data_IF_876678313231
#
_entry.id   IF_876678313231
#
_cell.length_a   1.000
_cell.length_b   1.000
_cell.length_c   1.000
_cell.angle_alpha   90.00
_cell.angle_beta   90.00
_cell.angle_gamma   90.00
#
_symmetry.space_group_name_H-M   'P 1'
#
loop_
_entity.id
_entity.type
_entity.pdbx_description
1 polymer ?
#
# COMPACT_ATOMS: atom_id res chain seq x y z
N UNK A 1 10.17 -11.93 31.04
CA UNK A 1 9.70 -12.01 29.67
C UNK A 1 8.37 -12.03 29.68
N UNK A 2 7.83 -10.86 29.12
CA UNK A 2 6.51 -10.69 28.69
C UNK A 2 6.36 -11.41 27.21
N UNK A 3 5.32 -12.18 27.02
CA UNK A 3 5.22 -12.94 25.67
C UNK A 3 3.94 -12.43 25.44
N UNK A 4 4.00 -11.37 24.48
CA UNK A 4 3.03 -10.94 23.67
C UNK A 4 3.05 -12.02 22.45
N UNK A 5 1.05 -12.39 22.29
CA UNK A 5 1.36 -13.32 20.81
C UNK A 5 -0.31 -12.72 20.19
N UNK A 6 -0.28 -13.33 19.22
CA UNK A 6 -1.95 -13.24 18.88
C UNK A 6 -3.03 -13.20 19.57
N UNK A 7 -2.57 -14.27 20.53
CA UNK A 7 -3.90 -14.28 21.62
C UNK A 7 -4.02 -13.49 22.36
N UNK A 8 -3.46 -12.05 22.98
CA UNK A 8 -3.97 -11.24 23.40
C UNK A 8 -4.50 -10.36 22.43
N UNK A 9 -4.73 -10.23 21.35
CA UNK A 9 -5.34 -9.50 20.67
C UNK A 9 -6.52 -10.33 20.56
N UNK A 10 -6.42 -11.45 20.65
CA UNK A 10 -7.91 -12.67 20.10
C UNK A 10 -8.48 -11.94 21.45
N UNK A 11 -7.97 -11.63 22.74
CA UNK A 11 -8.76 -12.33 23.80
C UNK A 11 -9.21 -10.74 23.99
N UNK A 12 -8.59 -9.65 23.70
CA UNK A 12 -9.58 -8.31 23.17
C UNK A 12 -10.80 -8.21 22.52
N UNK A 13 -9.99 -9.02 21.51
CA UNK A 13 -11.22 -8.69 20.24
C UNK A 13 -12.60 -9.86 20.99
N UNK A 14 -12.22 -10.66 21.17
CA UNK A 14 -13.30 -11.08 22.22
C UNK A 14 -14.32 -10.28 23.70
N UNK A 15 -13.69 -9.84 24.24
CA UNK A 15 -14.27 -8.99 25.60
C UNK A 15 -14.35 -7.80 24.92
N UNK A 16 -13.79 -6.84 24.15
CA UNK A 16 -14.45 -5.82 24.63
C UNK A 16 -15.25 -5.27 23.22
N UNK A 17 -16.49 -5.34 23.44
CA UNK A 17 -17.54 -5.27 22.46
C UNK A 17 -17.41 -3.85 21.39
N UNK A 18 -17.02 -2.46 22.28
CA UNK A 18 -16.63 -1.60 21.65
C UNK A 18 -15.32 -1.30 21.07
N UNK A 19 -14.45 -2.25 20.41
CA UNK A 19 -13.01 -2.19 20.19
C UNK A 19 -13.12 -2.16 18.70
N UNK A 20 -12.73 -0.86 18.26
CA UNK A 20 -13.16 -0.40 16.84
C UNK A 20 -11.89 0.02 15.73
N UNK A 21 -10.70 0.04 16.82
CA UNK A 21 -9.12 0.49 16.31
C UNK A 21 -7.96 -0.01 16.91
N UNK A 22 -7.09 -0.98 16.31
CA UNK A 22 -6.22 -1.41 16.57
C UNK A 22 -4.84 -1.09 15.86
N UNK A 23 -4.00 -0.76 16.78
CA UNK A 23 -2.57 -1.21 16.34
C UNK A 23 -1.77 -2.02 17.17
N UNK A 24 -1.25 -3.17 16.46
CA UNK A 24 -0.66 -4.21 16.96
C UNK A 24 1.07 -4.37 16.66
N UNK A 25 2.19 -4.66 17.85
CA UNK A 25 3.06 -4.88 17.17
C UNK A 25 3.34 -6.51 18.21
N UNK A 26 3.84 -7.36 17.08
CA UNK A 26 3.83 -8.65 17.80
C UNK A 26 5.24 -9.49 16.64
N UNK A 27 5.22 -10.92 16.81
CA UNK A 27 6.56 -11.53 16.39
C UNK A 27 5.97 -12.41 15.55
N UNK A 28 4.76 -12.68 15.80
CA UNK A 28 4.02 -13.91 15.55
C UNK A 28 2.17 -13.81 15.20
N UNK A 29 2.13 -14.14 14.23
CA UNK A 29 0.37 -14.50 14.07
C UNK A 29 0.03 -15.84 13.33
N UNK A 30 -1.29 -15.87 13.47
CA UNK A 30 -2.08 -16.77 12.41
C UNK A 30 -3.27 -16.65 11.90
N UNK A 31 -3.56 -17.04 10.87
CA UNK A 31 -4.97 -16.88 9.86
C UNK A 31 -6.13 -17.75 10.91
N UNK A 32 -5.97 -18.21 11.94
CA UNK A 32 -6.90 -18.79 12.65
C UNK A 32 -7.15 -17.50 13.54
N UNK A 33 -6.48 -16.76 14.38
CA UNK A 33 -6.34 -15.40 15.18
C UNK A 33 -7.31 -14.59 14.25
N UNK A 34 -6.70 -14.55 13.19
CA UNK A 34 -6.98 -13.13 11.94
C UNK A 34 -8.61 -13.58 12.26
N UNK A 35 -9.10 -14.69 11.87
CA UNK A 35 -10.39 -15.19 11.34
C UNK A 35 -10.64 -15.15 12.50
N UNK A 36 -10.89 -15.15 13.88
CA UNK A 36 -11.09 -15.05 14.57
C UNK A 36 -11.59 -13.51 15.35
N UNK A 37 -10.65 -12.62 15.06
CA UNK A 37 -10.67 -11.40 15.35
C UNK A 37 -11.85 -10.57 14.52
N UNK A 38 -12.02 -10.63 12.93
CA UNK A 38 -12.36 -10.55 12.34
C UNK A 38 -14.13 -10.90 12.58
N UNK A 39 -13.99 -12.29 13.00
CA UNK A 39 -15.97 -12.93 13.43
C UNK A 39 -15.88 -11.90 14.96
N UNK A 40 -15.20 -11.87 15.57
CA UNK A 40 -15.56 -11.16 17.09
C UNK A 40 -15.95 -9.53 16.68
N UNK A 41 -14.94 -9.20 15.90
CA UNK A 41 -15.36 -7.43 15.62
C UNK A 41 -15.57 -7.41 14.01
N UNK A 42 -16.66 -7.45 13.76
CA UNK A 42 -17.22 -7.23 12.67
C UNK A 42 -16.92 -5.19 12.96
N UNK A 43 -17.06 -4.58 13.33
CA UNK A 43 -16.93 -3.11 13.73
C UNK A 43 -15.87 -2.17 13.60
N UNK A 44 -15.31 -2.71 12.82
CA UNK A 44 -13.21 -2.58 12.78
C UNK A 44 -13.40 -1.58 12.24
N UNK A 45 -12.96 -0.59 12.53
CA UNK A 45 -12.40 0.78 11.10
C UNK A 45 -11.23 1.24 11.15
N UNK A 46 -10.66 0.54 11.97
CA UNK A 46 -9.12 0.52 11.86
C UNK A 46 -8.14 -0.96 12.36
N UNK A 47 -7.81 -0.81 11.62
CA UNK A 47 -6.85 -2.57 11.80
C UNK A 47 -5.46 -2.53 11.22
N UNK A 48 -4.45 -2.13 12.09
CA UNK A 48 -3.11 -1.88 11.89
C UNK A 48 -2.10 -3.14 12.61
N UNK A 49 -1.88 -4.02 12.11
CA UNK A 49 -0.80 -4.71 12.40
C UNK A 49 0.36 -5.09 11.92
N UNK A 50 1.54 -4.94 12.75
CA UNK A 50 3.11 -4.87 12.25
C UNK A 50 3.58 -6.24 13.35
N UNK A 51 3.79 -7.52 12.27
CA UNK A 51 4.51 -8.03 12.67
C UNK A 51 6.15 -8.25 12.17
N UNK A 52 7.15 -7.93 13.29
CA UNK A 52 8.21 -7.16 13.20
C UNK A 52 9.09 -8.39 12.55
N UNK A 53 9.20 -9.25 12.05
CA UNK A 53 9.95 -10.15 11.28
C UNK A 53 9.04 -9.62 9.35
N UNK A 54 10.00 -9.44 8.68
CA UNK A 54 9.38 -9.22 7.25
C UNK A 54 8.90 -10.43 6.53
N UNK A 55 7.47 -10.76 6.04
CA UNK A 55 7.56 -12.41 5.20
C UNK A 55 7.12 -13.46 6.42
N UNK A 56 7.06 -13.09 7.72
CA UNK A 56 6.70 -14.17 8.43
C UNK A 56 5.39 -14.73 8.15
N UNK A 57 5.15 -15.98 8.17
CA UNK A 57 3.92 -16.68 7.60
C UNK A 57 3.19 -17.01 9.03
N UNK A 58 2.23 -17.63 9.09
CA UNK A 58 1.46 -17.95 9.83
C UNK A 58 2.00 -19.03 10.28
N UNK A 59 2.92 -18.94 11.97
CA UNK A 59 3.74 -19.68 12.85
C UNK A 59 3.25 -20.91 13.04
N UNK A 60 2.21 -21.43 12.75
CA UNK A 60 1.46 -23.16 12.72
C UNK A 60 1.49 -23.70 11.29
N UNK A 61 0.95 -23.01 10.15
CA UNK A 61 0.58 -23.58 9.32
C UNK A 61 2.04 -23.82 8.44
N UNK A 62 2.79 -22.21 8.35
CA UNK A 62 3.64 -21.80 6.75
C UNK A 62 3.15 -20.76 6.19
N UNK A 63 1.68 -21.00 6.18
CA UNK A 63 0.74 -20.22 5.03
C UNK A 63 1.67 -18.73 4.75
N UNK A 64 0.68 -17.85 4.01
CA UNK A 64 0.81 -16.88 3.76
C UNK A 64 -0.43 -16.50 4.91
N UNK A 65 -0.44 -15.06 5.25
CA UNK A 65 -1.62 -14.73 5.95
C UNK A 65 -2.97 -14.05 5.44
N UNK A 66 -3.35 -14.58 4.00
CA UNK A 66 -3.86 -13.85 3.00
C UNK A 66 -5.54 -14.21 3.55
N UNK A 67 -5.74 -15.45 3.82
CA UNK A 67 -6.88 -15.84 4.36
C UNK A 67 -7.50 -14.99 5.62
N UNK A 68 -6.58 -14.62 6.46
CA UNK A 68 -6.27 -14.19 7.56
C UNK A 68 -7.30 -12.62 7.27
N UNK A 69 -6.09 -11.70 6.59
CA UNK A 69 -6.31 -10.45 5.99
C UNK A 69 -7.78 -10.71 5.20
N UNK A 70 -8.18 -11.53 4.34
CA UNK A 70 -9.18 -11.31 3.46
C UNK A 70 -10.28 -12.03 4.45
N UNK A 71 -10.41 -12.66 5.72
CA UNK A 71 -11.08 -12.65 6.62
C UNK A 71 -11.67 -11.28 7.49
N UNK A 72 -10.55 -10.34 7.72
CA UNK A 72 -10.76 -8.77 8.55
C UNK A 72 -11.42 -8.15 6.81
N UNK A 73 -10.58 -7.97 5.86
CA UNK A 73 -11.88 -7.42 5.21
C UNK A 73 -13.29 -7.72 4.37
N UNK A 74 -13.51 -9.12 4.76
CA UNK A 74 -14.39 -9.75 4.21
C UNK A 74 -16.04 -9.43 5.51
N UNK A 75 -15.41 -9.53 6.64
CA UNK A 75 -16.40 -9.44 7.71
C UNK A 75 -16.23 -7.98 8.62
N UNK A 76 -15.24 -7.02 8.43
CA UNK A 76 -15.35 -6.08 8.69
C UNK A 76 -15.62 -5.01 7.65
N UNK A 77 -16.84 -4.53 7.44
CA UNK A 77 -17.55 -3.68 6.48
C UNK A 77 -17.22 -2.40 6.29
N UNK A 78 -17.05 -2.24 7.52
CA UNK A 78 -16.37 -0.68 8.30
C UNK A 78 -15.32 -0.44 8.20
N UNK A 79 -13.86 -0.99 7.44
CA UNK A 79 -12.85 -0.65 7.74
C UNK A 79 -12.29 0.16 6.85
N UNK A 80 -12.04 1.23 7.02
CA UNK A 80 -11.10 2.36 6.96
C UNK A 80 -10.02 2.28 6.61
N UNK A 81 -9.04 1.82 7.73
CA UNK A 81 -7.35 1.94 7.73
C UNK A 81 -6.89 0.74 7.74
N UNK A 82 -6.28 -0.16 7.15
CA UNK A 82 -5.78 -0.93 7.05
C UNK A 82 -4.11 -0.98 6.99
N UNK A 83 -3.10 -1.85 8.00
CA UNK A 83 -1.89 -1.96 7.58
C UNK A 83 -1.82 -3.70 7.57
N UNK A 84 -0.57 -3.85 6.54
CA UNK A 84 -0.59 -5.48 5.96
C UNK A 84 0.70 -5.43 6.61
N UNK A 85 1.13 -6.64 7.14
CA UNK A 85 2.44 -7.57 7.51
C UNK A 85 2.38 -8.68 7.53
N UNK A 86 3.61 -9.75 7.31
CA UNK A 86 3.72 -11.40 7.14
C UNK A 86 3.71 -11.47 5.69
N UNK A 87 3.86 -12.52 5.72
CA UNK A 87 3.61 -13.21 4.37
C UNK A 87 2.29 -13.14 3.40
N UNK A 88 2.71 -12.64 2.57
CA UNK A 88 1.46 -12.16 1.77
C UNK A 88 1.20 -12.50 0.22
N UNK A 89 0.53 -12.75 -0.30
CA UNK A 89 0.82 -13.15 -2.08
C UNK A 89 -0.13 -12.18 -2.61
N UNK A 90 -0.49 -12.07 -4.06
CA UNK A 90 -1.56 -11.38 -4.54
C UNK A 90 -2.47 -11.75 -4.38
N UNK A 91 -3.08 -12.91 -3.27
CA UNK A 91 -4.66 -13.22 -3.67
C UNK A 91 -5.00 -12.18 -1.97
N UNK A 92 -4.12 -11.64 -1.17
CA UNK A 92 -4.22 -11.00 -0.44
C UNK A 92 -5.06 -9.44 -0.36
N UNK A 93 -4.81 -9.28 -2.02
CA UNK A 93 -4.98 -7.63 -2.37
C UNK A 93 -6.37 -7.96 -3.48
N UNK A 94 -6.40 -9.28 -4.25
CA UNK A 94 -7.70 -9.75 -4.52
C UNK A 94 -8.91 -9.46 -3.41
N UNK A 95 -9.10 -10.32 -2.40
CA UNK A 95 -9.62 -9.90 -1.49
C UNK A 95 -9.31 -8.60 -1.14
N UNK A 96 -8.94 -7.82 -1.02
CA UNK A 96 -8.77 -6.06 -0.42
C UNK A 96 -9.92 -5.68 -1.53
N UNK A 97 -9.07 -5.73 -2.86
CA UNK A 97 -10.03 -5.22 -3.74
C UNK A 97 -11.48 -5.24 -4.25
N UNK A 98 -11.82 -6.90 -3.65
CA UNK A 98 -13.25 -7.16 -3.94
C UNK A 98 -14.28 -6.93 -2.67
N UNK A 99 -13.37 -6.81 -1.49
CA UNK A 99 -14.19 -6.87 -0.23
C UNK A 99 -13.91 -5.21 0.48
N UNK A 100 -13.28 -4.41 0.62
CA UNK A 100 -12.75 -3.41 1.58
C UNK A 100 -13.04 -1.89 0.27
N UNK A 101 -14.46 -1.88 0.37
CA UNK A 101 -15.11 -0.98 -0.37
C UNK A 101 -15.01 0.62 0.18
N UNK A 102 -15.00 0.28 1.61
CA UNK A 102 -14.65 1.77 2.71
C UNK A 102 -13.76 2.31 2.82
N UNK A 103 -12.31 1.63 2.57
CA UNK A 103 -11.08 1.37 2.76
C UNK A 103 -10.29 2.72 2.26
N UNK A 104 -10.24 3.54 3.21
CA UNK A 104 -9.51 5.10 2.87
C UNK A 104 -8.04 4.94 3.02
N UNK A 105 -7.23 4.01 3.54
CA UNK A 105 -5.86 4.43 3.79
C UNK A 105 -5.62 3.01 4.05
N UNK A 106 -4.62 2.33 2.99
CA UNK A 106 -3.77 1.43 2.94
C UNK A 106 -2.35 1.57 3.02
N UNK A 107 -1.53 0.74 3.70
CA UNK A 107 -0.10 0.35 3.87
C UNK A 107 0.24 -0.51 4.04
N UNK A 108 1.29 -0.99 3.07
CA UNK A 108 1.58 -2.29 2.94
C UNK A 108 3.28 -1.69 2.95
N UNK A 109 4.00 -3.34 2.93
CA UNK A 109 5.15 -3.44 3.33
C UNK A 109 5.42 -5.10 2.79
N UNK A 110 6.38 -5.14 2.18
CA UNK A 110 7.23 -6.09 2.06
C UNK A 110 6.06 -7.63 1.42
N UNK A 111 5.17 -6.81 0.79
CA UNK A 111 4.20 -8.00 0.31
C UNK A 111 3.80 -7.51 -1.16
N UNK A 112 3.09 -9.19 -1.61
CA UNK A 112 2.59 -9.47 -2.96
C UNK A 112 3.70 -10.27 -3.75
N UNK A 113 3.39 -10.53 -5.08
CA UNK A 113 4.27 -11.20 -5.86
C UNK A 113 4.36 -10.74 -7.49
N UNK A 114 3.33 -9.83 -7.77
CA UNK A 114 3.77 -9.06 -8.64
C UNK A 114 2.61 -7.64 -9.02
N UNK A 115 2.43 -6.86 -10.13
CA UNK A 115 2.14 -6.13 -10.45
C UNK A 115 0.34 -6.22 -9.79
N UNK A 116 -0.53 -7.96 -9.95
CA UNK A 116 -1.88 -7.71 -10.27
C UNK A 116 -2.19 -7.77 -8.54
N UNK A 117 -1.35 -7.35 -7.71
CA UNK A 117 -1.59 -7.20 -5.99
C UNK A 117 -1.85 -5.49 -6.04
N UNK A 118 -1.26 -4.86 -6.91
CA UNK A 118 -1.70 -3.52 -7.12
C UNK A 118 -2.57 -2.66 -7.77
N UNK A 119 -3.06 -3.92 -8.63
CA UNK A 119 -4.03 -3.56 -9.68
C UNK A 119 -5.25 -3.96 -8.90
N UNK A 120 -5.62 -5.06 -8.30
CA UNK A 120 -6.63 -5.12 -7.93
C UNK A 120 -6.88 -4.19 -6.44
N UNK A 121 -5.97 -3.48 -5.99
CA UNK A 121 -6.28 -2.45 -4.56
C UNK A 121 -7.19 -1.15 -5.79
N UNK A 122 -6.48 -0.93 -6.36
CA UNK A 122 -6.34 0.58 -7.64
C UNK A 122 -7.88 0.30 -8.46
N UNK A 123 -7.95 -0.74 -8.54
CA UNK A 123 -9.13 -1.18 -9.34
C UNK A 123 -10.49 -1.41 -8.46
N UNK A 124 -10.28 -1.85 -7.17
CA UNK A 124 -11.45 -2.37 -6.62
C UNK A 124 -11.58 -1.76 -5.30
N UNK A 125 -10.85 -0.82 -4.75
CA UNK A 125 -10.89 0.02 -3.89
C UNK A 125 -11.45 1.06 -3.69
N UNK A 126 -12.91 1.23 -3.82
CA UNK A 126 -14.06 2.72 -4.05
C UNK A 126 -13.74 3.81 -3.50
N UNK A 127 -12.98 3.84 -2.60
CA UNK A 127 -13.23 4.63 -1.36
C UNK A 127 -11.84 5.67 -1.17
N UNK A 128 -10.36 4.24 -1.55
CA UNK A 128 -9.34 4.62 -1.40
C UNK A 128 -9.00 6.32 -1.67
N UNK A 129 -8.25 6.57 -0.58
CA UNK A 129 -7.87 8.50 -0.33
C UNK A 129 -6.67 8.21 -0.37
N UNK A 130 -5.59 6.75 0.20
CA UNK A 130 -4.14 7.28 0.47
C UNK A 130 -3.59 5.96 0.58
N UNK A 131 -2.50 5.02 -0.55
CA UNK A 131 -1.75 4.02 -0.35
C UNK A 131 -0.50 4.62 0.10
N UNK A 132 -0.12 3.51 0.93
CA UNK A 132 1.75 3.98 1.13
C UNK A 132 2.39 2.38 0.81
N UNK A 133 3.57 2.52 0.01
CA UNK A 133 4.05 0.80 -0.08
C UNK A 133 5.63 0.89 -0.07
N UNK A 134 6.02 0.41 0.34
CA UNK A 134 6.94 0.15 0.55
C UNK A 134 7.81 -1.62 0.46
N UNK A 135 9.01 -1.80 -0.40
CA UNK A 135 9.70 -2.58 -0.58
C UNK A 135 8.49 -4.34 -1.21
N UNK A 136 7.97 -3.84 -2.20
CA UNK A 136 6.66 -4.59 -3.12
C UNK A 136 7.19 -4.73 -4.18
N UNK A 137 6.78 -5.74 -4.94
CA UNK A 137 7.09 -6.17 -6.40
C UNK A 137 6.28 -5.32 -7.81
N UNK A 138 5.72 -4.41 -7.08
CA UNK A 138 4.70 -3.34 -7.85
C UNK A 138 6.04 -2.10 -8.73
N UNK A 139 4.96 -2.26 -9.97
CA UNK A 139 5.74 -1.54 -10.94
C UNK A 139 5.11 -0.47 -11.69
N UNK A 140 5.31 -0.68 -13.19
CA UNK A 140 4.78 0.35 -14.15
C UNK A 140 3.39 -0.38 -14.52
N UNK A 141 3.22 -1.61 -14.90
CA UNK A 141 2.16 -2.46 -15.29
C UNK A 141 0.49 -1.79 -14.29
N UNK A 142 0.68 -2.02 -13.31
CA UNK A 142 -0.61 -1.44 -12.19
C UNK A 142 -0.87 -0.17 -12.52
N UNK A 143 0.14 0.58 -12.33
CA UNK A 143 0.27 1.97 -12.11
C UNK A 143 -0.56 2.97 -13.36
N UNK A 144 0.02 2.00 -14.69
CA UNK A 144 -0.40 2.65 -15.77
C UNK A 144 -1.69 2.27 -16.17
N UNK A 145 -1.74 1.41 -15.55
CA UNK A 145 -3.58 0.32 -15.85
C UNK A 145 -4.79 1.13 -15.22
N UNK A 146 -4.49 1.72 -14.60
CA UNK A 146 -5.06 2.25 -13.48
C UNK A 146 -5.14 4.09 -12.86
N UNK A 147 -4.66 5.10 -14.31
CA UNK A 147 -3.97 6.34 -14.08
C UNK A 147 -5.39 6.88 -13.72
N UNK A 148 -6.41 6.83 -13.99
CA UNK A 148 -7.52 7.91 -13.47
C UNK A 148 -7.52 7.45 -11.66
N UNK A 149 -7.59 6.37 -11.26
CA UNK A 149 -7.54 6.44 -9.89
C UNK A 149 -6.75 7.12 -8.48
N UNK A 150 -5.68 7.75 -9.36
CA UNK A 150 -4.71 8.28 -9.10
C UNK A 150 -5.19 9.86 -8.27
N UNK A 151 -6.45 10.12 -9.75
CA UNK A 151 -6.72 11.53 -9.73
C UNK A 151 -8.20 11.80 -8.47
N UNK A 152 -8.66 10.27 -8.12
CA UNK A 152 -9.51 10.78 -7.03
C UNK A 152 -8.73 10.14 -5.19
N UNK A 153 -7.74 10.18 -5.60
CA UNK A 153 -7.29 9.41 -4.50
C UNK A 153 -6.15 10.95 -3.88
N UNK A 154 -6.20 10.99 -2.68
CA UNK A 154 -5.25 12.37 -2.04
C UNK A 154 -3.38 11.82 -2.24
N UNK A 155 -3.30 10.59 -2.00
CA UNK A 155 -1.93 10.65 -2.98
C UNK A 155 -1.42 9.31 -2.55
N UNK A 156 -0.46 8.99 -3.56
CA UNK A 156 0.29 7.43 -3.37
C UNK A 156 1.58 7.58 -3.36
N UNK A 157 2.15 6.77 -2.06
CA UNK A 157 3.84 6.63 -1.73
C UNK A 157 4.16 5.27 -2.41
N UNK A 158 5.20 5.00 -3.05
CA UNK A 158 5.74 3.96 -3.19
C UNK A 158 7.43 3.99 -3.12
N UNK A 159 8.10 3.19 -2.46
CA UNK A 159 9.60 3.48 -1.84
C UNK A 159 10.02 1.78 -1.68
N UNK A 160 10.95 1.69 -3.13
CA UNK A 160 12.25 0.41 -2.74
C UNK A 160 10.88 -0.63 -3.62
N UNK A 161 9.91 0.02 -5.12
CA UNK A 161 9.57 -0.51 -5.43
C UNK A 161 9.76 -0.92 -6.96
N UNK A 162 9.26 -1.82 -8.27
CA UNK A 162 9.56 -1.41 -9.36
C UNK A 162 9.24 -0.32 -10.12
N UNK A 163 8.74 0.77 -10.04
CA UNK A 163 8.26 1.61 -10.77
C UNK A 163 9.61 1.84 -11.33
N UNK A 164 9.54 2.11 -12.62
CA UNK A 164 10.34 3.01 -13.50
C UNK A 164 10.22 4.14 -13.55
N UNK A 165 11.50 5.44 -13.88
CA UNK A 165 11.46 6.59 -14.48
C UNK A 165 10.83 7.21 -15.39
N UNK A 166 10.88 5.63 -16.76
CA UNK A 166 9.81 6.30 -17.27
C UNK A 166 8.56 5.99 -17.49
N UNK A 167 7.91 5.27 -16.42
CA UNK A 167 6.42 5.30 -15.43
C UNK A 167 6.26 6.64 -15.82
N UNK A 168 7.28 6.89 -14.60
CA UNK A 168 7.22 8.42 -13.74
C UNK A 168 7.11 9.56 -14.94
N UNK A 169 7.58 9.53 -16.59
CA UNK A 169 7.68 10.36 -17.11
C UNK A 169 6.19 10.10 -18.03
N UNK A 170 5.68 8.73 -18.38
CA UNK A 170 4.41 8.91 -18.96
C UNK A 170 3.52 9.28 -18.54
N UNK A 171 3.63 8.92 -16.58
CA UNK A 171 2.52 9.29 -16.01
C UNK A 171 2.33 10.95 -15.76
N UNK A 172 3.17 11.59 -15.76
CA UNK A 172 3.29 13.04 -15.92
C UNK A 172 2.89 14.14 -16.95
N UNK A 173 3.04 13.19 -17.89
CA UNK A 173 2.65 13.40 -19.07
C UNK A 173 1.24 13.68 -19.76
N UNK A 174 -0.04 12.18 -19.08
CA UNK A 174 -1.14 11.58 -19.44
C UNK A 174 -1.89 12.44 -18.06
N UNK A 175 -1.33 12.50 -17.13
CA UNK A 175 -1.98 13.05 -16.28
C UNK A 175 -1.97 14.87 -14.87
N UNK A 176 -2.51 15.34 -16.14
CA UNK A 176 -1.84 16.90 -16.11
C UNK A 176 -2.14 17.55 -14.71
N UNK A 177 -3.11 17.03 -13.53
CA UNK A 177 -3.69 17.53 -12.58
C UNK A 177 -3.07 16.64 -11.54
N UNK A 178 -1.93 15.74 -11.89
CA UNK A 178 -0.71 14.97 -10.53
C UNK A 178 0.29 15.61 -10.75
N UNK A 179 1.02 15.85 -9.13
CA UNK A 179 2.55 15.79 -9.22
C UNK A 179 3.05 14.41 -8.96
N UNK A 180 3.56 14.31 -9.97
CA UNK A 180 4.51 13.41 -9.87
C UNK A 180 5.80 13.19 -9.35
N UNK A 181 6.45 13.29 -8.10
CA UNK A 181 7.96 13.95 -7.45
C UNK A 181 8.70 12.06 -7.22
N UNK A 182 9.51 12.09 -8.02
CA UNK A 182 10.75 11.06 -7.89
C UNK A 182 11.44 11.88 -6.70
N UNK A 183 11.86 10.79 -5.39
CA UNK A 183 12.76 11.35 -4.72
C UNK A 183 13.90 10.51 -4.58
N UNK A 184 15.31 10.81 -4.89
CA UNK A 184 16.20 9.84 -5.09
C UNK A 184 17.50 10.60 -4.07
N UNK A 185 17.75 10.08 -2.95
CA UNK A 185 18.85 10.39 -1.87
C UNK A 185 20.31 10.50 -2.05
N UNK A 186 20.52 9.13 -3.10
CA UNK A 186 21.86 8.63 -3.34
C UNK A 186 22.30 9.37 -4.92
N UNK A 187 21.67 9.94 -5.83
CA UNK A 187 22.16 10.13 -7.04
C UNK A 187 21.68 11.39 -7.68
N UNK A 188 22.01 11.82 -8.46
CA UNK A 188 22.20 12.62 -9.95
C UNK A 188 20.89 11.99 -10.95
N UNK A 189 19.48 12.61 -10.67
CA UNK A 189 18.66 12.57 -11.32
C UNK A 189 19.09 12.83 -13.07
N UNK A 190 19.70 13.21 -13.12
CA UNK A 190 19.98 13.90 -14.70
C UNK A 190 20.74 12.45 -15.54
N UNK A 191 20.61 11.57 -15.20
CA UNK A 191 21.51 10.78 -16.09
C UNK A 191 20.63 9.00 -16.13
N UNK A 192 19.35 8.80 -15.69
CA UNK A 192 18.35 7.78 -15.19
C UNK A 192 17.71 7.20 -16.36
N UNK A 193 18.13 6.10 -17.00
CA UNK A 193 18.03 5.18 -18.29
C UNK A 193 16.10 5.39 -17.84
N UNK A 194 15.60 5.09 -18.86
CA UNK A 194 14.05 4.96 -18.56
C UNK A 194 13.77 3.67 -17.67
N UNK A 195 14.22 2.47 -17.94
CA UNK A 195 13.93 1.41 -17.21
C UNK A 195 14.91 1.38 -15.82
N UNK A 196 15.13 2.06 -15.43
CA UNK A 196 15.57 2.09 -13.96
C UNK A 196 14.72 2.26 -12.61
N UNK A 197 14.66 1.60 -11.97
CA UNK A 197 13.68 1.55 -10.89
C UNK A 197 14.27 3.13 -9.97
N UNK A 198 12.60 3.79 -9.63
CA UNK A 198 12.95 4.93 -8.66
C UNK A 198 13.07 4.31 -7.56
N UNK A 199 14.09 5.11 -7.02
CA UNK A 199 13.93 4.87 -4.85
C UNK A 199 12.70 5.31 -4.54
N UNK A 200 12.12 6.43 -4.31
CA UNK A 200 11.27 6.87 -3.65
C UNK A 200 10.42 7.69 -4.84
N UNK A 201 8.67 7.50 -4.90
CA UNK A 201 8.01 7.90 -5.71
C UNK A 201 7.07 8.42 -4.94
N UNK A 202 6.40 9.72 -5.04
CA UNK A 202 5.45 10.23 -4.35
C UNK A 202 4.23 11.01 -5.46
N UNK A 203 3.32 10.67 -5.47
CA UNK A 203 2.24 10.71 -6.38
C UNK A 203 0.87 11.23 -5.58
N UNK A 204 0.73 12.61 -6.38
CA UNK A 204 -0.67 13.33 -5.34
C UNK A 204 -1.19 14.28 -6.52
N UNK A 205 -2.81 14.63 -6.08
CA UNK A 205 -3.50 15.24 -6.93
C UNK A 205 -3.34 16.73 -6.82
N UNK A 206 -3.15 17.81 -7.36
CA UNK A 206 -3.19 19.28 -7.11
C UNK A 206 -3.67 19.77 -8.03
N UNK A 207 -4.26 21.13 -7.31
CA UNK A 207 -4.65 22.29 -8.14
C UNK A 207 -3.66 23.78 -8.65
N UNK A 208 -3.02 23.09 -7.93
CA UNK A 208 -1.42 24.26 -7.63
C UNK A 208 -0.72 24.23 -8.39
N UNK A 209 -0.99 22.60 -9.26
CA UNK A 209 0.44 22.66 -10.07
C UNK A 209 1.75 22.25 -9.69
N UNK A 210 3.13 22.24 -10.35
CA UNK A 210 4.60 21.74 -9.13
C UNK A 210 4.32 22.72 -8.14
N UNK A 211 4.88 22.43 -6.89
CA UNK A 211 6.13 23.19 -5.73
C UNK A 211 7.31 23.79 -6.40
N UNK A 212 6.99 25.38 -5.27
CA UNK A 212 8.39 26.21 -5.76
C UNK A 212 9.57 25.40 -4.71
N UNK A 213 9.50 24.77 -3.39
CA UNK A 213 10.29 24.57 -2.46
C UNK A 213 11.39 23.00 -2.60
N UNK A 214 11.64 22.58 -4.26
CA UNK A 214 11.98 21.24 -4.16
C UNK A 214 13.45 21.44 -3.63
N UNK A 215 13.55 20.84 -2.94
CA UNK A 215 15.14 19.84 -2.41
C UNK A 215 15.85 19.50 -3.72
N UNK A 216 16.95 19.21 -4.07
CA UNK A 216 17.84 19.21 -5.07
C UNK A 216 17.72 17.47 -5.57
N UNK A 217 17.34 16.93 -4.32
CA UNK A 217 17.27 14.91 -4.39
C UNK A 217 15.43 14.87 -4.88
N UNK A 218 15.00 15.68 -4.97
CA UNK A 218 13.40 15.70 -5.40
C UNK A 218 13.18 16.13 -7.23
N UNK A 219 12.66 15.83 -7.79
CA UNK A 219 12.15 16.07 -8.93
C UNK A 219 10.43 15.56 -9.15
N UNK A 220 10.04 17.03 -9.15
CA UNK A 220 8.57 16.63 -10.43
C UNK A 220 8.90 16.70 -11.90
N UNK A 221 8.46 15.20 -12.29
CA UNK A 221 8.40 15.01 -13.44
C UNK A 221 7.98 16.01 -14.06
N UNK A 222 8.43 16.77 -15.05
CA UNK A 222 7.68 17.95 -15.55
C UNK A 222 7.26 18.22 -16.99
N UNK A 223 6.70 18.31 -17.86
CA UNK A 223 6.22 17.94 -19.09
C UNK A 223 7.54 18.74 -19.93
N UNK A 224 7.50 19.98 -19.60
CA UNK A 224 8.22 20.60 -20.63
C UNK A 224 9.59 20.21 -20.99
N UNK A 225 10.58 19.75 -20.45
CA UNK A 225 12.14 19.25 -20.47
C UNK A 225 12.38 18.36 -21.92
N UNK A 226 10.87 17.55 -22.06
CA UNK A 226 11.02 15.83 -22.85
C UNK A 226 10.91 16.78 -24.53
N UNK A 227 11.24 18.03 -24.57
CA UNK A 227 10.28 18.56 -26.23
C UNK A 227 11.72 19.18 -26.60
N UNK A 228 13.08 19.37 -25.73
CA UNK A 228 14.03 20.27 -26.10
C UNK A 228 15.46 18.90 -26.84
N UNK A 229 14.98 18.00 -27.08
CA UNK A 229 16.18 17.05 -27.85
C UNK A 229 15.52 16.30 -29.11
N UNK A 230 15.00 17.42 -30.25
CA UNK A 230 15.11 16.82 -31.44
C UNK A 230 15.95 17.71 -32.15
#
# INVERSE_FOLDING_TARGET
>A
NVSLTEQGLVTVSKGCSKLQSVLYFCRQMSNSALITIARNRPNLTCFRLCILEPRAPDYLTLEPLDAGFGAIVKHCKGLQRLSLSGLLTDCVFEYIGTRAKRLEMLSIAFAGDSDLGLHYVLSGCDSLQKLEIRDCPFGDKALLANVSKLETMRSLWMSSCAVSYGACKFLSQKMPMLNVEVIDENGSLDSRFDSCPVEKLYIYRTVAGPRSDMPGYIRTIDRDRVNTIS
#
